data_IF_314734943589
#
_entry.id   IF_314734943589
#
_cell.length_a   1.000
_cell.length_b   1.000
_cell.length_c   1.000
_cell.angle_alpha   90.00
_cell.angle_beta   90.00
_cell.angle_gamma   90.00
#
_symmetry.space_group_name_H-M   'P 1'
#
loop_
_entity.id
_entity.type
_entity.pdbx_description
1 polymer ?
#
# COMPACT_ATOMS: atom_id res chain seq x y z
N UNK A 1 18.37 8.56 14.17
CA UNK A 1 17.19 8.83 15.21
C UNK A 1 17.57 9.33 16.23
N UNK A 2 17.03 10.93 16.43
CA UNK A 2 17.50 11.61 17.77
C UNK A 2 17.17 10.56 18.64
N UNK A 3 17.40 10.16 20.24
CA UNK A 3 17.34 9.13 20.67
C UNK A 3 17.03 9.93 22.41
N UNK A 4 16.73 9.73 23.09
CA UNK A 4 16.45 10.02 24.44
C UNK A 4 18.20 10.46 25.02
N UNK A 5 19.12 9.83 24.77
CA UNK A 5 20.18 10.34 24.96
C UNK A 5 21.13 11.46 24.47
N UNK A 6 20.75 11.88 23.47
CA UNK A 6 20.73 13.03 22.62
C UNK A 6 19.63 14.25 23.35
N UNK A 7 19.03 13.97 23.78
CA UNK A 7 18.27 15.36 24.57
C UNK A 7 18.68 15.40 26.26
N UNK A 8 19.37 14.49 26.57
CA UNK A 8 19.95 14.61 27.93
C UNK A 8 21.59 15.24 27.74
N UNK A 9 22.17 14.65 26.39
CA UNK A 9 23.31 15.09 26.50
C UNK A 9 23.32 17.10 25.88
N UNK A 10 22.23 17.12 25.53
CA UNK A 10 21.97 18.83 25.19
C UNK A 10 21.32 19.66 26.38
N UNK A 11 21.35 18.99 27.48
CA UNK A 11 20.74 19.28 28.83
C UNK A 11 19.43 19.49 28.75
N UNK A 12 18.50 18.62 28.18
CA UNK A 12 17.04 18.94 27.61
C UNK A 12 16.80 17.55 28.23
N UNK A 13 15.73 18.09 29.59
CA UNK A 13 14.86 17.11 30.25
C UNK A 13 13.56 17.12 30.02
N UNK A 14 13.06 15.97 29.57
CA UNK A 14 11.54 15.84 29.12
C UNK A 14 10.74 15.17 30.48
N UNK A 15 9.73 16.02 31.05
CA UNK A 15 9.28 15.56 32.31
C UNK A 15 7.91 15.43 31.67
N UNK A 16 7.28 13.76 31.24
CA UNK A 16 6.43 13.56 30.77
C UNK A 16 4.92 13.02 31.73
N UNK A 17 5.22 13.32 33.54
CA UNK A 17 4.29 13.55 33.97
C UNK A 17 3.68 14.74 34.37
N UNK A 18 4.49 16.30 33.87
CA UNK A 18 4.07 16.70 33.93
C UNK A 18 3.26 17.81 32.89
N UNK A 19 3.85 16.98 31.39
CA UNK A 19 4.37 17.50 30.06
C UNK A 19 5.13 18.78 29.97
N UNK A 20 6.06 18.72 30.77
CA UNK A 20 6.78 19.89 30.57
C UNK A 20 8.25 19.70 30.30
N UNK A 21 9.32 20.20 29.52
CA UNK A 21 10.82 20.16 29.11
C UNK A 21 11.40 21.36 29.87
N UNK A 22 12.34 20.82 30.46
CA UNK A 22 13.03 21.97 31.71
C UNK A 22 14.40 21.74 30.18
N UNK A 23 15.19 22.82 30.13
CA UNK A 23 16.09 23.34 29.35
C UNK A 23 16.71 24.34 29.96
N UNK A 24 18.03 24.20 30.71
CA UNK A 24 18.67 24.97 31.57
C UNK A 24 18.29 25.85 32.35
N UNK A 25 17.34 25.56 33.14
CA UNK A 25 16.49 25.96 34.25
C UNK A 25 15.02 26.73 33.69
N UNK A 26 14.99 26.49 32.68
CA UNK A 26 14.05 27.26 31.94
C UNK A 26 13.01 25.79 31.58
N UNK A 27 11.50 25.71 32.24
CA UNK A 27 10.68 24.92 31.97
C UNK A 27 9.31 25.38 30.60
N UNK A 28 9.23 24.86 29.60
CA UNK A 28 8.53 25.00 28.80
C UNK A 28 7.16 23.91 28.61
N UNK A 29 6.05 23.85 28.89
CA UNK A 29 5.19 23.56 28.69
C UNK A 29 5.21 22.94 27.14
N UNK A 30 5.20 21.02 27.01
CA UNK A 30 5.04 20.82 26.05
C UNK A 30 3.55 20.76 25.04
N UNK A 31 3.92 21.33 24.04
CA UNK A 31 2.53 22.02 23.11
C UNK A 31 1.55 20.75 22.95
N UNK A 32 0.41 20.72 23.56
CA UNK A 32 -1.17 19.81 23.10
C UNK A 32 -0.97 19.84 21.69
N UNK A 33 -0.56 18.22 21.16
CA UNK A 33 -0.57 17.95 20.00
C UNK A 33 -2.12 18.50 19.68
N UNK A 34 -2.28 19.60 18.94
CA UNK A 34 -3.53 19.83 18.04
C UNK A 34 -3.51 18.85 17.41
N UNK A 35 -4.75 17.83 17.28
CA UNK A 35 -5.60 17.04 16.96
C UNK A 35 -5.46 17.89 15.57
N UNK A 36 -5.15 17.38 14.69
CA UNK A 36 -5.34 18.60 13.06
C UNK A 36 -6.95 18.26 13.04
N UNK A 37 -7.17 18.88 13.00
CA UNK A 37 -9.19 18.72 12.23
C UNK A 37 -8.86 18.02 11.24
N UNK A 38 -9.37 16.95 10.80
CA UNK A 38 -9.70 16.07 9.84
C UNK A 38 -10.40 16.74 8.89
N UNK A 39 -9.15 17.61 7.36
CA UNK A 39 -9.62 17.80 6.54
C UNK A 39 -10.15 16.69 5.19
N UNK A 40 -10.94 16.22 4.80
CA UNK A 40 -10.64 15.62 4.02
C UNK A 40 -9.96 15.64 3.10
N UNK A 41 -8.51 14.67 2.70
CA UNK A 41 -7.72 15.51 1.73
C UNK A 41 -7.96 15.04 0.20
N UNK A 42 -9.30 14.40 0.37
CA UNK A 42 -9.61 13.98 -1.00
C UNK A 42 -11.14 14.98 -1.43
N UNK A 43 -11.11 15.78 -2.42
CA UNK A 43 -12.54 16.48 -2.70
C UNK A 43 -13.49 15.42 -2.82
N UNK A 44 -15.01 15.38 -2.83
CA UNK A 44 -16.19 15.01 -3.40
C UNK A 44 -16.07 14.93 -4.59
N UNK A 45 -15.72 13.40 -5.50
CA UNK A 45 -15.94 13.18 -6.81
C UNK A 45 -16.99 13.93 -7.38
N UNK A 46 -16.52 14.47 -8.55
CA UNK A 46 -17.52 15.35 -9.86
C UNK A 46 -17.13 14.14 -11.04
N UNK A 47 -17.75 13.79 -11.79
CA UNK A 47 -18.36 13.24 -13.08
C UNK A 47 -17.42 13.97 -14.12
N UNK A 48 -17.67 15.15 -14.11
CA UNK A 48 -17.04 16.19 -14.89
C UNK A 48 -15.00 15.68 -15.05
N UNK A 49 -14.36 15.61 -14.17
CA UNK A 49 -12.96 15.56 -14.61
C UNK A 49 -12.46 14.00 -14.87
N UNK A 50 -13.63 13.05 -15.09
CA UNK A 50 -12.89 11.45 -15.81
C UNK A 50 -12.98 11.28 -17.02
N UNK A 51 -11.59 11.60 -17.42
CA UNK A 51 -11.06 10.98 -18.48
C UNK A 51 -11.45 9.97 -18.73
N UNK A 52 -12.40 9.16 -19.63
CA UNK A 52 -11.92 7.70 -19.87
C UNK A 52 -10.49 7.33 -20.43
N UNK A 53 -10.14 6.45 -19.49
CA UNK A 53 -9.09 5.84 -20.44
C UNK A 53 -8.88 4.66 -20.48
N UNK A 54 -9.35 4.36 -22.26
CA UNK A 54 -9.33 3.04 -22.50
C UNK A 54 -7.76 2.20 -22.07
N UNK A 55 -8.36 1.28 -21.26
CA UNK A 55 -7.01 0.41 -21.37
C UNK A 55 -7.09 -1.04 -22.24
N UNK A 56 -6.18 -0.21 -23.04
CA UNK A 56 -5.75 -1.60 -24.35
C UNK A 56 -4.96 -2.45 -23.85
N UNK A 57 -5.36 -3.79 -23.77
CA UNK A 57 -4.68 -4.81 -23.20
C UNK A 57 -3.60 -5.27 -23.80
N UNK A 58 -2.15 -4.97 -23.68
CA UNK A 58 -1.00 -5.44 -24.10
C UNK A 58 -0.69 -6.57 -24.15
N UNK A 59 -0.99 -7.36 -25.18
CA UNK A 59 -0.31 -8.57 -25.54
C UNK A 59 0.55 -9.20 -25.16
N UNK A 60 1.59 -8.61 -23.95
CA UNK A 60 3.15 -8.71 -23.48
C UNK A 60 3.04 -9.23 -21.63
N UNK A 61 2.67 -10.47 -21.45
CA UNK A 61 3.28 -11.32 -20.48
C UNK A 61 4.03 -12.41 -21.38
N UNK A 62 4.91 -11.70 -22.28
CA UNK A 62 5.81 -13.25 -22.70
C UNK A 62 7.55 -13.19 -22.58
N UNK A 63 7.56 -12.38 -21.70
CA UNK A 63 9.06 -11.48 -21.60
C UNK A 63 9.80 -11.25 -20.26
N UNK A 64 9.53 -12.12 -19.70
CA UNK A 64 10.20 -12.01 -18.29
C UNK A 64 9.88 -13.37 -17.25
N UNK A 65 10.67 -14.48 -17.06
CA UNK A 65 10.19 -15.36 -16.24
C UNK A 65 11.46 -15.01 -14.48
N UNK A 66 10.08 -14.87 -13.87
CA UNK A 66 10.36 -15.00 -12.93
C UNK A 66 10.45 -16.26 -11.91
N UNK A 67 10.71 -17.34 -12.57
CA UNK A 67 10.72 -18.63 -11.97
C UNK A 67 12.23 -19.46 -12.90
N UNK A 68 13.05 -18.58 -13.57
CA UNK A 68 14.48 -18.82 -14.29
C UNK A 68 15.65 -18.46 -13.19
N UNK A 69 15.00 -17.15 -12.52
CA UNK A 69 16.39 -17.15 -11.25
C UNK A 69 15.95 -17.63 -9.63
N UNK A 70 14.72 -18.29 -9.43
CA UNK A 70 14.45 -19.27 -8.99
C UNK A 70 15.12 -20.67 -8.62
N UNK A 71 14.74 -21.31 -9.86
CA UNK A 71 15.30 -22.94 -10.56
C UNK A 71 16.73 -22.46 -10.71
N UNK A 72 17.86 -21.78 -11.19
CA UNK A 72 18.93 -21.87 -11.71
C UNK A 72 19.95 -23.13 -10.86
N UNK A 73 19.47 -23.32 -9.70
CA UNK A 73 19.97 -23.66 -8.87
C UNK A 73 19.38 -25.77 -8.29
N UNK A 74 18.45 -25.61 -8.67
CA UNK A 74 17.66 -26.77 -7.97
C UNK A 74 16.66 -27.51 -9.22
N UNK A 75 16.76 -28.47 -9.94
CA UNK A 75 16.05 -29.47 -10.34
C UNK A 75 16.22 -29.11 -11.88
N UNK A 76 16.89 -29.95 -13.28
CA UNK A 76 16.37 -29.97 -14.41
C UNK A 76 14.88 -29.40 -14.65
N UNK A 77 14.36 -29.03 -15.64
CA UNK A 77 13.35 -28.87 -16.59
C UNK A 77 12.89 -30.40 -16.46
N UNK A 78 12.22 -31.34 -16.27
CA UNK A 78 11.72 -32.80 -16.24
C UNK A 78 10.56 -32.66 -16.62
N UNK A 79 10.43 -33.64 -17.51
CA UNK A 79 8.78 -33.64 -18.21
C UNK A 79 7.80 -33.18 -17.10
N UNK A 80 8.01 -33.33 -15.72
CA UNK A 80 6.67 -33.10 -14.75
C UNK A 80 6.32 -31.54 -15.36
N UNK A 81 7.04 -29.99 -15.20
CA UNK A 81 6.50 -29.22 -15.55
C UNK A 81 5.95 -29.35 -16.89
N UNK A 82 6.34 -29.67 -17.52
CA UNK A 82 5.87 -29.33 -19.28
C UNK A 82 4.32 -30.48 -19.39
N UNK A 83 4.37 -31.75 -18.44
CA UNK A 83 2.95 -32.35 -18.03
C UNK A 83 2.33 -31.43 -17.56
N UNK A 84 2.41 -31.04 -16.38
CA UNK A 84 1.65 -30.01 -15.82
C UNK A 84 1.45 -28.32 -16.12
N UNK A 85 2.20 -27.94 -17.55
CA UNK A 85 2.01 -26.70 -18.01
C UNK A 85 1.02 -25.71 -17.42
N UNK A 86 0.00 -26.21 -17.18
CA UNK A 86 -1.46 -25.58 -17.12
C UNK A 86 -1.21 -24.94 -15.58
N UNK A 87 -0.74 -25.90 -14.94
CA UNK A 87 -0.65 -25.62 -12.94
C UNK A 87 0.87 -24.93 -12.87
N UNK A 88 2.00 -25.16 -13.66
CA UNK A 88 3.37 -24.58 -13.58
C UNK A 88 3.48 -23.11 -14.46
N UNK A 89 2.01 -22.30 -15.15
CA UNK A 89 2.08 -21.55 -15.70
C UNK A 89 2.88 -20.47 -14.96
N UNK A 90 3.71 -19.61 -15.60
CA UNK A 90 4.04 -18.14 -15.00
C UNK A 90 2.62 -17.56 -15.44
N UNK A 91 1.43 -17.35 -15.27
CA UNK A 91 0.29 -16.59 -15.62
C UNK A 91 -0.29 -17.00 -14.14
N UNK A 92 -1.39 -15.78 -13.75
CA UNK A 92 -2.09 -15.79 -13.01
C UNK A 92 -3.63 -16.53 -13.38
N UNK A 93 -3.80 -17.55 -12.39
CA UNK A 93 -4.98 -18.62 -12.91
C UNK A 93 -6.17 -17.60 -12.64
N UNK A 94 -7.17 -18.34 -13.05
CA UNK A 94 -8.85 -17.78 -13.32
C UNK A 94 -9.73 -18.97 -12.22
N UNK A 95 -10.03 -18.75 -11.43
CA UNK A 95 -11.23 -19.18 -10.58
C UNK A 95 -12.36 -19.44 -11.64
N UNK A 96 -12.69 -20.01 -11.87
CA UNK A 96 -14.69 -20.29 -12.94
C UNK A 96 -15.29 -20.76 -12.54
N UNK A 97 -15.86 -19.89 -10.68
CA UNK A 97 -16.57 -20.24 -9.91
C UNK A 97 -17.78 -19.02 -10.20
N UNK A 98 -18.72 -19.24 -9.69
CA UNK A 98 -19.35 -17.91 -9.68
C UNK A 98 -18.67 -16.72 -9.18
N UNK A 99 -19.34 -15.40 -8.98
CA UNK A 99 -18.38 -14.09 -8.32
C UNK A 99 -19.25 -13.99 -6.86
N UNK A 100 -17.92 -14.16 -5.64
CA UNK A 100 -18.33 -13.96 -4.44
C UNK A 100 -18.86 -12.52 -4.14
N UNK A 101 -19.99 -12.37 -3.74
CA UNK A 101 -20.47 -11.78 -2.91
C UNK A 101 -20.13 -11.25 -1.68
N UNK A 102 -19.91 -10.41 -1.02
CA UNK A 102 -19.29 -9.94 -0.14
C UNK A 102 -20.45 -9.41 0.93
N UNK A 103 -21.26 -10.40 2.52
CA UNK A 103 -22.04 -9.74 2.92
C UNK A 103 -21.54 -8.75 3.80
N UNK A 104 -22.17 -8.14 3.79
CA UNK A 104 -22.19 -6.78 5.18
C UNK A 104 -23.56 -6.99 5.74
N UNK A 105 -23.02 -6.79 7.35
CA UNK A 105 -24.27 -5.99 8.24
C UNK A 105 -25.20 -5.39 7.81
N UNK A 106 -26.16 -5.10 8.14
CA UNK A 106 -27.53 -4.49 7.68
C UNK A 106 -27.28 -2.97 8.11
N UNK A 107 -26.38 -2.70 8.95
CA UNK A 107 -26.26 -1.52 9.76
C UNK A 107 -24.78 -0.95 9.72
N UNK A 108 -24.27 -1.66 8.39
CA UNK A 108 -22.75 -1.33 7.97
C UNK A 108 -23.33 0.36 7.04
N UNK A 109 -22.32 0.89 7.50
CA UNK A 109 -21.69 2.40 7.19
C UNK A 109 -20.67 2.53 6.22
N UNK A 110 -20.22 2.72 5.22
CA UNK A 110 -19.45 2.84 4.14
C UNK A 110 -18.40 4.19 4.96
N UNK A 111 -16.82 3.61 5.08
CA UNK A 111 -16.13 3.90 5.83
C UNK A 111 -14.63 4.20 4.59
N UNK A 112 -14.37 6.07 4.56
CA UNK A 112 -13.24 6.03 3.56
C UNK A 112 -11.76 6.94 4.56
N UNK A 113 -11.19 5.99 4.81
CA UNK A 113 -9.58 6.46 5.76
C UNK A 113 -8.77 7.24 4.95
N UNK A 114 -8.54 7.18 5.43
CA UNK A 114 -6.70 8.15 5.55
C UNK A 114 -5.55 7.49 4.87
N UNK A 115 -4.99 7.37 3.85
CA UNK A 115 -3.83 6.50 3.37
C UNK A 115 -2.93 7.01 3.96
N UNK A 116 -1.74 5.75 4.66
CA UNK A 116 -0.39 6.05 5.32
C UNK A 116 0.32 6.54 3.85
N UNK A 117 1.60 7.68 4.46
CA UNK A 117 2.67 8.16 3.96
C UNK A 117 2.82 6.74 3.07
N UNK A 118 3.34 6.64 1.74
CA UNK A 118 4.27 6.09 1.61
C UNK A 118 5.42 6.49 1.33
N UNK A 119 7.01 5.66 2.37
CA UNK A 119 8.21 6.07 2.10
C UNK A 119 8.75 6.82 0.56
N UNK A 120 9.43 7.61 0.23
CA UNK A 120 9.86 8.09 -0.97
C UNK A 120 10.94 6.89 -1.92
N UNK A 121 11.42 6.74 -1.16
CA UNK A 121 12.78 5.34 -1.29
C UNK A 121 11.48 4.32 -1.92
N UNK A 122 10.77 3.89 -1.86
CA UNK A 122 9.42 2.97 -2.72
C UNK A 122 8.97 3.17 -3.29
N UNK A 123 8.45 4.57 -3.78
CA UNK A 123 7.78 5.00 -4.50
C UNK A 123 7.92 4.26 -5.94
N UNK A 124 8.62 4.26 -6.39
CA UNK A 124 8.76 3.88 -7.40
C UNK A 124 8.29 2.36 -8.04
N UNK A 125 8.72 2.05 -7.19
CA UNK A 125 8.37 0.23 -6.88
C UNK A 125 7.34 -0.26 -6.53
N UNK A 126 6.94 0.60 -5.44
CA UNK A 126 5.43 0.97 -5.20
C UNK A 126 4.35 1.16 -6.73
N UNK A 127 4.73 1.94 -7.39
CA UNK A 127 3.75 2.22 -8.31
C UNK A 127 4.33 1.14 -9.30
N UNK A 128 5.27 0.69 -9.77
CA UNK A 128 5.28 -0.55 -10.88
C UNK A 128 4.97 -1.64 -10.38
N UNK A 129 4.69 -1.90 -9.12
CA UNK A 129 3.90 -3.01 -8.33
C UNK A 129 2.29 -3.13 -9.03
N UNK A 130 2.18 -1.90 -8.42
CA UNK A 130 0.63 -1.52 -8.74
C UNK A 130 -0.03 -1.46 -10.22
N UNK A 131 0.89 -0.85 -10.80
CA UNK A 131 1.03 -0.99 -12.31
C UNK A 131 0.62 -2.09 -13.09
N UNK A 132 1.10 -3.32 -12.77
CA UNK A 132 1.57 -4.67 -13.41
C UNK A 132 0.46 -5.17 -12.81
N UNK A 133 -0.39 -5.17 -11.56
CA UNK A 133 -1.19 -5.80 -11.03
C UNK A 133 -2.81 -5.60 -11.76
N UNK A 134 -2.30 -4.57 -12.20
CA UNK A 134 -3.40 -3.61 -13.20
C UNK A 134 -3.37 -3.94 -14.32
N UNK A 135 -2.12 -4.20 -15.23
CA UNK A 135 -1.84 -5.20 -16.29
C UNK A 135 -2.39 -6.65 -16.11
N UNK A 136 -2.22 -7.24 -14.95
CA UNK A 136 -2.76 -8.22 -15.00
C UNK A 136 -3.95 -8.70 -14.81
N UNK A 137 -5.00 -7.82 -14.68
CA UNK A 137 -6.13 -7.50 -14.29
C UNK A 137 -6.90 -7.50 -12.83
N UNK A 138 -5.93 -7.72 -11.95
CA UNK A 138 -6.04 -8.06 -10.75
C UNK A 138 -6.60 -7.00 -9.88
N UNK A 139 -6.36 -5.60 -10.32
CA UNK A 139 -6.55 -4.14 -9.80
C UNK A 139 -7.35 -3.52 -11.01
N UNK A 140 -8.01 -2.90 -10.87
CA UNK A 140 -8.93 -1.58 -11.62
C UNK A 140 -8.84 -0.06 -10.83
N UNK A 141 -8.39 0.41 -11.50
CA UNK A 141 -8.82 1.74 -11.11
C UNK A 141 -9.72 2.47 -10.73
N UNK A 142 -10.33 2.79 -9.36
CA UNK A 142 -11.31 3.11 -8.59
C UNK A 142 -11.44 4.49 -8.19
N UNK A 143 -12.22 5.66 -8.55
CA UNK A 143 -12.20 6.92 -7.80
C UNK A 143 -13.71 7.09 -7.53
N UNK A 144 -14.85 6.46 -7.25
CA UNK A 144 -16.09 6.28 -6.74
C UNK A 144 -16.58 5.60 -5.74
N UNK A 145 -16.02 4.71 -5.46
CA UNK A 145 -15.81 4.14 -4.12
C UNK A 145 -15.91 4.80 -3.08
N UNK A 146 -17.30 4.56 -2.07
CA UNK A 146 -16.99 5.68 -0.58
C UNK A 146 -16.11 4.33 0.14
N UNK A 147 -15.83 3.16 0.30
CA UNK A 147 -15.14 2.48 0.90
C UNK A 147 -13.67 2.57 0.42
N UNK A 148 -12.96 2.69 1.25
CA UNK A 148 -11.51 3.27 1.29
C UNK A 148 -10.49 3.08 2.81
N UNK A 149 -9.57 1.61 2.47
CA UNK A 149 -9.35 1.01 3.81
C UNK A 149 -7.92 1.97 3.27
N UNK A 150 -6.94 1.95 4.16
CA UNK A 150 -5.01 2.31 3.95
C UNK A 150 -4.64 1.42 4.07
N UNK A 151 -3.67 1.42 2.90
CA UNK A 151 -3.32 0.42 2.46
C UNK A 151 -1.47 0.88 2.95
N UNK A 152 -1.03 0.04 3.53
CA UNK A 152 0.87 0.57 3.80
C UNK A 152 1.82 -0.70 3.06
N UNK A 153 3.21 -0.31 2.73
CA UNK A 153 4.26 -1.10 1.85
C UNK A 153 4.99 -1.99 2.73
N UNK A 154 4.97 -3.32 3.00
CA UNK A 154 5.88 -4.01 2.55
C UNK A 154 6.87 -4.23 1.48
N UNK A 155 8.45 -4.00 2.11
CA UNK A 155 9.42 -4.75 0.97
C UNK A 155 10.51 -5.34 1.54
#
# INVERSE_FOLDING_TARGET
MLGKYFFTAQGIDLLFSNKELEWNGARVPMPKVRARAWKPGLKPYREEECRHVEITLAESLKNGSWLDDLYATAVSRGGVLEEFNDVASEILGEIKGPHYELPLPPDATPLACRPFPAPHIHLVAIKQEIQRRVRLGVLSPDNSSSWVSPAFTIL
#
